data_IF_508138250623
#
_entry.id   IF_508138250623
#
_cell.length_a   1.000
_cell.length_b   1.000
_cell.length_c   1.000
_cell.angle_alpha   90.00
_cell.angle_beta   90.00
_cell.angle_gamma   90.00
#
_symmetry.space_group_name_H-M   'P 1'
#
loop_
_entity.id
_entity.type
_entity.pdbx_description
1 polymer ?
#
# COMPACT_ATOMS: atom_id res chain seq x y z
N UNK A 1 -9.99 2.25 15.91
CA UNK A 1 -9.32 3.01 15.07
C UNK A 1 -8.38 1.98 14.32
N UNK A 2 -8.87 2.42 12.61
CA UNK A 2 -8.02 1.98 11.42
C UNK A 2 -6.29 2.32 11.25
N UNK A 3 -5.92 0.91 10.77
CA UNK A 3 -5.06 1.18 9.95
C UNK A 3 -4.84 1.78 8.39
N UNK A 4 -3.94 3.05 8.46
CA UNK A 4 -4.06 3.57 7.32
C UNK A 4 -3.84 2.70 6.02
N UNK A 5 -4.45 3.20 4.94
CA UNK A 5 -4.72 2.35 3.72
C UNK A 5 -3.95 3.37 2.82
N UNK A 6 -3.27 2.47 1.63
CA UNK A 6 -2.43 3.66 0.45
C UNK A 6 -2.73 2.45 -0.71
N UNK A 7 -3.63 3.12 -1.34
CA UNK A 7 -3.69 2.72 -2.62
C UNK A 7 -2.62 2.92 -3.98
N UNK A 8 -1.95 1.83 -4.14
CA UNK A 8 -0.55 1.92 -4.38
C UNK A 8 -0.50 2.18 -6.43
N UNK A 9 -1.77 1.76 -7.11
CA UNK A 9 -2.11 1.91 -8.45
C UNK A 9 -2.08 3.79 -8.60
N UNK A 10 -1.91 4.33 -7.77
CA UNK A 10 -1.97 5.64 -8.14
C UNK A 10 -0.68 6.44 -8.36
N UNK A 11 0.53 6.04 -7.81
CA UNK A 11 1.75 6.32 -8.04
C UNK A 11 1.88 6.44 -10.02
N UNK A 12 1.36 5.62 -10.52
CA UNK A 12 1.40 5.54 -12.10
C UNK A 12 0.66 6.50 -12.81
N UNK A 13 0.00 7.60 -12.22
CA UNK A 13 -1.13 8.84 -12.70
C UNK A 13 -0.69 9.88 -12.37
N UNK A 14 -1.25 10.90 -12.23
CA UNK A 14 -1.87 12.32 -11.92
C UNK A 14 -1.42 12.37 -10.58
N UNK A 15 -2.16 11.59 -9.83
CA UNK A 15 -1.80 11.38 -8.30
C UNK A 15 -0.43 10.90 -7.57
N UNK A 16 0.50 10.78 -8.02
CA UNK A 16 1.69 10.20 -7.53
C UNK A 16 2.04 11.21 -6.97
N UNK A 17 2.18 12.57 -6.77
CA UNK A 17 2.92 13.48 -5.95
C UNK A 17 2.14 13.70 -4.63
N UNK A 18 1.05 13.56 -4.45
CA UNK A 18 -0.04 13.05 -3.72
C UNK A 18 0.22 12.02 -2.98
N UNK A 19 0.37 11.17 -3.76
CA UNK A 19 0.24 9.42 -3.03
C UNK A 19 1.51 9.66 -2.35
N UNK A 20 2.94 10.10 -2.84
CA UNK A 20 4.12 9.96 -2.42
C UNK A 20 3.98 10.70 -0.81
N UNK A 21 3.68 12.16 -0.91
CA UNK A 21 3.32 12.56 0.23
C UNK A 21 2.58 11.75 1.38
N UNK A 22 1.61 10.96 1.08
CA UNK A 22 0.50 10.44 1.66
C UNK A 22 1.33 9.24 2.51
N UNK A 23 2.66 8.44 1.67
CA UNK A 23 3.50 7.74 2.13
C UNK A 23 4.08 8.30 3.25
N UNK A 24 5.12 9.63 2.87
CA UNK A 24 6.01 10.34 3.83
C UNK A 24 4.95 10.72 5.21
N UNK A 25 4.17 10.83 4.74
CA UNK A 25 3.39 11.28 6.73
C UNK A 25 2.97 10.07 7.05
N UNK A 26 1.72 9.21 6.11
CA UNK A 26 2.08 8.11 7.12
C UNK A 26 3.31 7.21 8.05
N UNK A 27 4.47 7.28 6.92
CA UNK A 27 5.75 6.75 7.65
C UNK A 27 5.73 7.77 8.96
N UNK A 28 6.06 8.55 8.92
CA UNK A 28 6.05 10.12 10.42
C UNK A 28 5.07 9.36 11.30
N UNK A 29 3.30 9.84 10.86
CA UNK A 29 2.33 9.78 12.17
C UNK A 29 2.07 7.84 12.35
N UNK A 30 2.46 7.00 11.46
CA UNK A 30 2.10 5.80 12.09
C UNK A 30 3.10 4.94 12.08
N UNK A 31 4.11 4.99 11.48
CA UNK A 31 5.53 4.01 11.40
C UNK A 31 5.06 2.64 10.58
N UNK A 32 3.57 2.90 10.43
CA UNK A 32 3.38 1.40 9.20
C UNK A 32 1.84 1.98 8.62
N UNK A 33 2.04 1.14 7.29
CA UNK A 33 0.37 1.44 6.75
C UNK A 33 0.24 0.09 5.79
N UNK A 34 -1.23 -0.13 4.86
CA UNK A 34 -0.91 -1.03 4.43
C UNK A 34 -1.52 -0.68 3.27
N UNK A 35 -1.10 -1.42 1.92
CA UNK A 35 -0.96 -1.32 0.55
C UNK A 35 -1.61 -1.87 0.20
N UNK A 36 -2.41 -1.27 -1.13
CA UNK A 36 -3.65 -2.52 -1.70
C UNK A 36 -3.50 -1.71 -3.03
N UNK A 37 -3.67 -2.84 -4.02
CA UNK A 37 -3.39 -2.32 -5.67
C UNK A 37 -2.13 -2.40 -6.41
N UNK A 38 -1.22 -3.24 -5.00
CA UNK A 38 0.12 -2.88 -5.14
C UNK A 38 0.59 -3.62 -6.78
N UNK A 39 -0.01 -4.56 -7.47
CA UNK A 39 0.09 -5.20 -8.68
C UNK A 39 0.45 -6.32 -8.37
N UNK A 40 0.71 -7.19 -6.75
CA UNK A 40 0.90 -8.34 -6.69
C UNK A 40 -0.26 -9.56 -6.62
N UNK A 41 -0.32 -10.62 -7.40
CA UNK A 41 -1.79 -11.02 -8.16
C UNK A 41 -1.82 -11.90 -6.36
N UNK A 42 -3.48 -11.55 -6.63
CA UNK A 42 -3.62 -12.48 -5.19
C UNK A 42 -3.61 -14.14 -4.91
N UNK A 43 -3.59 -14.99 -5.53
CA UNK A 43 -2.93 -16.13 -6.08
C UNK A 43 -1.46 -16.19 -5.45
N UNK A 44 -0.49 -15.70 -6.00
CA UNK A 44 0.91 -15.24 -5.61
C UNK A 44 0.21 -15.12 -3.75
N UNK A 45 0.10 -14.51 -3.48
CA UNK A 45 -0.48 -14.10 -1.83
C UNK A 45 -0.85 -15.31 -1.11
N UNK A 46 -1.75 -16.21 -2.17
CA UNK A 46 -2.52 -17.08 -1.20
C UNK A 46 -1.64 -18.31 -1.39
N UNK A 47 -1.13 -17.96 -2.73
CA UNK A 47 -0.26 -19.32 -2.21
C UNK A 47 0.87 -19.24 -0.90
N UNK A 48 1.49 -17.83 -0.78
CA UNK A 48 2.59 -17.97 0.40
C UNK A 48 2.17 -17.87 1.86
N UNK A 49 0.76 -17.63 1.78
CA UNK A 49 0.08 -17.73 2.93
C UNK A 49 -0.51 -19.14 3.21
N UNK A 50 -0.25 -20.10 2.33
CA UNK A 50 -0.40 -21.77 2.73
C UNK A 50 0.96 -22.22 2.84
N UNK A 51 2.42 -21.65 2.77
CA UNK A 51 3.09 -22.26 2.74
C UNK A 51 4.09 -21.73 4.22
N UNK A 52 3.51 -20.44 4.41
CA UNK A 52 3.88 -19.72 5.93
C UNK A 52 3.31 -19.94 7.37
#
# INVERSE_FOLDING_TARGET
MGIPVVGFSKIYGKERADTLALIDRYYQEWGFFQLINHGISEELLDRVKKVA
#
